data_IF_350145551615
#
_entry.id   IF_350145551615
#
_cell.length_a   1.000
_cell.length_b   1.000
_cell.length_c   1.000
_cell.angle_alpha   90.00
_cell.angle_beta   90.00
_cell.angle_gamma   90.00
#
_symmetry.space_group_name_H-M   'P 1'
#
loop_
_entity.id
_entity.type
_entity.pdbx_description
1 polymer ?
#
# COMPACT_ATOMS: atom_id res chain seq x y z
N UNK A 1 -12.06 -6.32 6.56
CA UNK A 1 -11.69 -5.69 8.18
C UNK A 1 -10.56 -6.08 8.79
N UNK A 2 -9.27 -5.56 9.27
CA UNK A 2 -8.44 -5.96 9.99
C UNK A 2 -8.48 -6.16 11.38
N UNK A 3 -9.50 -4.74 11.70
CA UNK A 3 -10.36 -5.83 13.09
C UNK A 3 -10.59 -6.77 13.35
N UNK A 4 -11.65 -7.34 12.60
CA UNK A 4 -11.88 -8.48 11.54
C UNK A 4 -10.87 -9.82 11.36
N UNK A 5 -9.63 -9.36 10.80
CA UNK A 5 -8.59 -10.51 10.74
C UNK A 5 -7.35 -10.79 12.08
N UNK A 6 -7.45 -9.23 13.20
CA UNK A 6 -6.94 -9.86 14.35
C UNK A 6 -7.75 -10.03 15.06
N UNK A 7 -8.70 -10.24 15.32
CA UNK A 7 -9.91 -11.00 15.98
C UNK A 7 -9.93 -12.43 15.54
N UNK A 8 -9.38 -13.40 14.36
CA UNK A 8 -9.47 -14.37 13.98
C UNK A 8 -8.66 -15.00 14.98
N UNK A 9 -8.97 -16.45 15.78
CA UNK A 9 -8.75 -17.09 16.49
C UNK A 9 -7.47 -17.29 16.55
N UNK A 10 -6.74 -17.43 15.73
CA UNK A 10 -5.23 -17.96 14.74
C UNK A 10 -4.21 -17.02 14.66
N UNK A 11 -4.85 -15.58 14.42
CA UNK A 11 -3.99 -14.32 14.29
C UNK A 11 -3.55 -13.88 15.80
N UNK A 12 -4.48 -14.08 16.70
CA UNK A 12 -4.92 -13.19 18.22
C UNK A 12 -4.14 -14.03 18.56
N UNK A 13 -3.78 -15.67 18.38
CA UNK A 13 -2.77 -16.63 19.19
C UNK A 13 -1.08 -16.37 18.67
N UNK A 14 -1.05 -16.25 17.49
CA UNK A 14 -0.33 -15.87 16.78
C UNK A 14 0.82 -14.18 17.08
N UNK A 15 -0.25 -13.37 17.40
CA UNK A 15 -0.07 -11.95 18.21
C UNK A 15 0.51 -12.35 19.32
N UNK A 16 -0.50 -12.78 20.65
CA UNK A 16 0.12 -12.87 21.92
C UNK A 16 1.23 -13.78 22.05
N UNK A 17 1.53 -14.70 21.03
CA UNK A 17 3.02 -15.36 21.18
C UNK A 17 3.63 -13.96 20.95
N UNK A 18 3.99 -13.69 19.97
CA UNK A 18 4.79 -12.91 19.35
C UNK A 18 5.23 -11.89 20.82
N UNK A 19 4.23 -11.26 21.14
CA UNK A 19 4.02 -10.44 22.20
C UNK A 19 5.05 -10.75 23.99
N UNK A 20 4.37 -12.17 23.97
CA UNK A 20 5.31 -12.79 25.58
C UNK A 20 6.84 -13.02 24.71
N UNK A 21 7.20 -13.28 23.65
CA UNK A 21 8.34 -13.60 23.12
C UNK A 21 9.06 -12.54 23.16
N UNK A 22 8.31 -11.32 23.07
CA UNK A 22 9.32 -9.57 22.85
C UNK A 22 9.59 -9.39 24.50
N UNK A 23 8.41 -9.77 25.48
CA UNK A 23 8.67 -9.42 26.92
C UNK A 23 9.93 -10.22 26.86
N UNK A 24 9.92 -11.52 26.89
CA UNK A 24 11.04 -12.63 27.33
C UNK A 24 12.20 -12.05 27.43
N UNK A 25 12.13 -11.37 25.37
CA UNK A 25 14.05 -10.78 25.01
C UNK A 25 14.07 -9.34 26.24
N UNK A 26 12.99 -8.49 26.14
CA UNK A 26 13.23 -7.42 27.39
C UNK A 26 13.70 -7.33 29.04
N UNK A 27 13.05 -8.94 29.38
CA UNK A 27 13.53 -9.42 30.78
C UNK A 27 14.91 -9.96 30.52
N UNK A 28 15.29 -10.63 29.44
CA UNK A 28 17.06 -11.23 29.47
C UNK A 28 17.52 -9.95 28.95
N UNK A 29 17.30 -9.28 28.37
CA UNK A 29 18.42 -7.99 28.31
C UNK A 29 18.39 -6.55 29.09
N UNK A 30 17.89 -6.87 29.92
CA UNK A 30 18.21 -5.94 31.08
C UNK A 30 19.53 -6.02 31.53
N UNK A 31 20.42 -5.03 32.12
CA UNK A 31 22.12 -4.85 31.92
C UNK A 31 22.48 -6.02 33.06
N UNK A 32 23.52 -6.73 33.06
CA UNK A 32 24.37 -7.35 33.75
C UNK A 32 25.28 -8.65 33.69
N UNK A 33 25.96 -8.10 33.19
CA UNK A 33 27.32 -8.95 32.67
C UNK A 33 27.23 -8.97 31.51
N UNK A 34 28.43 -8.41 30.59
CA UNK A 34 28.92 -8.62 29.04
C UNK A 34 29.70 -9.88 29.06
N UNK A 35 29.47 -11.21 29.42
CA UNK A 35 30.27 -12.45 29.09
C UNK A 35 30.10 -13.10 27.75
N UNK A 36 30.59 -13.61 27.34
CA UNK A 36 30.82 -14.59 26.16
C UNK A 36 29.34 -15.10 26.06
N UNK A 37 28.49 -14.81 25.06
CA UNK A 37 26.99 -15.40 24.70
C UNK A 37 27.38 -17.13 24.77
N UNK A 38 26.88 -18.05 26.05
CA UNK A 38 26.72 -19.58 25.10
C UNK A 38 25.92 -19.63 24.25
N UNK A 39 26.89 -20.81 23.57
CA UNK A 39 26.34 -21.20 22.24
C UNK A 39 24.31 -21.35 21.81
N UNK A 40 24.31 -21.71 23.80
CA UNK A 40 22.45 -22.12 23.93
C UNK A 40 21.95 -20.62 23.88
N UNK A 41 22.08 -19.80 24.84
CA UNK A 41 21.92 -18.18 24.71
C UNK A 41 21.22 -17.82 22.67
N UNK A 42 22.77 -18.12 21.91
CA UNK A 42 22.80 -17.80 20.63
C UNK A 42 21.49 -18.45 19.92
N UNK A 43 21.69 -19.88 19.49
CA UNK A 43 20.76 -20.73 19.17
C UNK A 43 19.05 -20.48 19.87
N UNK A 44 18.70 -19.76 20.89
CA UNK A 44 17.50 -19.49 21.81
C UNK A 44 16.89 -18.31 20.96
N UNK A 45 17.82 -17.20 21.11
CA UNK A 45 17.87 -16.04 20.39
C UNK A 45 18.17 -16.19 18.91
N UNK A 46 18.33 -16.96 17.73
CA UNK A 46 17.84 -17.15 16.21
C UNK A 46 16.89 -17.55 16.34
N UNK A 47 16.58 -18.37 17.33
CA UNK A 47 14.69 -19.76 17.28
C UNK A 47 13.73 -18.25 17.60
N UNK A 48 13.81 -17.41 18.30
CA UNK A 48 13.13 -15.86 18.52
C UNK A 48 12.92 -15.22 17.36
N UNK A 49 13.96 -15.06 16.82
CA UNK A 49 14.34 -13.64 15.67
C UNK A 49 13.40 -14.57 14.44
N UNK A 50 13.41 -15.96 14.10
CA UNK A 50 13.22 -16.64 12.94
C UNK A 50 11.27 -16.81 13.28
N UNK A 51 10.67 -16.97 14.51
CA UNK A 51 9.54 -16.23 14.27
C UNK A 51 8.83 -15.00 14.10
N UNK A 52 9.72 -14.19 14.41
CA UNK A 52 9.56 -12.63 14.18
C UNK A 52 9.73 -12.72 12.64
N UNK A 53 10.29 -13.04 11.70
CA UNK A 53 10.48 -12.75 10.59
C UNK A 53 9.76 -13.83 10.00
N UNK A 54 9.08 -14.96 10.15
CA UNK A 54 7.78 -15.73 9.88
C UNK A 54 6.51 -15.03 10.04
N UNK A 55 6.75 -13.72 11.11
CA UNK A 55 5.57 -13.11 11.25
C UNK A 55 5.13 -11.80 10.28
N UNK A 56 6.24 -11.19 10.47
CA UNK A 56 6.85 -9.82 9.64
C UNK A 56 6.95 -10.27 7.94
N UNK A 57 6.62 -11.73 7.86
CA UNK A 57 6.76 -12.29 6.51
C UNK A 57 5.22 -12.56 6.31
N UNK A 58 4.43 -12.77 7.47
CA UNK A 58 2.66 -13.01 7.17
C UNK A 58 2.12 -11.78 7.43
N UNK A 59 2.73 -10.63 8.11
CA UNK A 59 2.26 -9.32 8.04
C UNK A 59 2.31 -8.49 6.72
N UNK A 60 3.68 -8.57 6.17
CA UNK A 60 3.62 -8.21 4.80
C UNK A 60 3.01 -8.79 3.64
N UNK A 61 3.02 -10.32 3.35
CA UNK A 61 2.02 -10.74 2.52
C UNK A 61 0.20 -10.52 2.90
N UNK A 62 -0.25 -10.38 3.64
CA UNK A 62 -1.31 -10.37 4.43
C UNK A 62 -1.60 -8.74 4.94
N UNK A 63 -1.05 -7.70 5.18
CA UNK A 63 -1.77 -6.24 5.06
C UNK A 63 -0.43 -5.54 4.45
N UNK A 64 -0.94 -4.22 3.60
CA UNK A 64 -0.40 -3.46 2.96
C UNK A 64 0.30 -2.87 3.70
N UNK A 65 1.71 -2.79 3.72
CA UNK A 65 2.41 -1.69 5.01
C UNK A 65 2.02 -0.53 4.98
N UNK A 66 1.26 0.21 4.21
CA UNK A 66 0.61 1.60 4.19
C UNK A 66 -0.84 1.87 4.90
N UNK A 67 -1.41 0.44 5.61
CA UNK A 67 -2.69 1.03 6.31
C UNK A 67 -2.73 0.64 7.83
N UNK A 68 -1.39 0.51 8.44
CA UNK A 68 -1.08 0.75 9.55
C UNK A 68 -1.03 1.97 10.82
N UNK A 69 -2.72 1.80 11.10
CA UNK A 69 -2.69 3.34 11.97
C UNK A 69 -3.69 4.67 11.45
N UNK A 70 -3.84 4.38 9.92
CA UNK A 70 -5.05 5.20 9.67
C UNK A 70 -6.27 4.79 10.08
N UNK A 71 -6.94 5.93 10.12
CA UNK A 71 -8.32 6.45 10.76
C UNK A 71 -9.47 6.22 9.33
N UNK A 72 -8.86 5.27 8.12
CA UNK A 72 -9.56 5.40 6.92
C UNK A 72 -10.64 4.56 7.28
N UNK A 73 -12.05 5.00 6.32
CA UNK A 73 -13.33 3.66 5.70
C UNK A 73 -12.15 2.79 4.64
N UNK A 74 -12.27 1.52 5.26
CA UNK A 74 -11.81 0.80 3.80
C UNK A 74 -13.28 -0.48 3.35
N UNK A 75 -13.01 0.07 1.86
CA UNK A 75 -14.33 -0.43 1.57
C UNK A 75 -13.93 -1.31 0.22
N UNK A 76 -13.99 -2.37 0.18
CA UNK A 76 -13.75 -3.61 -1.22
C UNK A 76 -14.65 -3.85 -2.09
N UNK A 77 -14.40 -3.61 -3.12
CA UNK A 77 -14.99 -4.05 -4.37
C UNK A 77 -15.28 -5.52 -4.28
N UNK A 78 -16.62 -6.14 -4.59
CA UNK A 78 -16.86 -7.55 -5.03
C UNK A 78 -18.03 -7.97 -6.33
N UNK A 79 -18.44 -8.64 -6.11
CA UNK A 79 -19.65 -9.11 -7.37
C UNK A 79 -20.93 -8.80 -6.98
N UNK A 80 -21.31 -8.74 -5.30
CA UNK A 80 -22.42 -8.45 -4.78
C UNK A 80 -22.21 -7.07 -3.68
N UNK A 81 -20.70 -6.16 -4.01
CA UNK A 81 -21.18 -5.10 -2.98
C UNK A 81 -19.96 -4.29 -3.71
N UNK A 82 -20.81 -3.03 -4.48
CA UNK A 82 -20.07 -2.21 -5.32
C UNK A 82 -19.77 -0.75 -4.53
N UNK A 83 -19.75 -0.88 -3.26
CA UNK A 83 -18.84 -0.08 -2.53
C UNK A 83 -19.92 1.53 -2.29
N UNK A 84 -21.50 1.39 -2.66
CA UNK A 84 -21.84 2.21 -2.79
C UNK A 84 -21.74 3.78 -1.39
N UNK A 85 -21.42 5.06 -2.67
CA UNK A 85 -21.22 6.10 -1.90
C UNK A 85 -22.24 6.93 -1.04
N UNK A 86 -23.09 6.50 -0.79
CA UNK A 86 -24.07 6.52 0.22
C UNK A 86 -23.80 5.83 1.64
N UNK A 87 -22.80 4.95 1.43
CA UNK A 87 -22.80 3.81 2.73
C UNK A 87 -21.12 4.38 3.25
N UNK A 88 -20.48 5.53 2.75
CA UNK A 88 -19.54 5.94 2.62
C UNK A 88 -19.29 6.90 4.04
N UNK A 89 -18.36 7.32 5.26
CA UNK A 89 -18.77 8.26 6.24
C UNK A 89 -18.63 9.84 5.06
N UNK A 90 -19.48 10.60 5.65
CA UNK A 90 -19.21 12.06 5.09
C UNK A 90 -18.10 12.35 5.63
N UNK A 91 -17.45 13.35 5.01
CA UNK A 91 -16.61 14.43 6.05
C UNK A 91 -15.23 13.61 6.54
N UNK A 92 -15.00 12.45 5.67
CA UNK A 92 -13.68 11.74 5.81
C UNK A 92 -13.27 10.58 4.51
N UNK A 93 -12.05 10.25 4.44
CA UNK A 93 -11.40 9.81 3.48
C UNK A 93 -11.73 8.07 3.59
N UNK A 94 -12.21 7.53 2.61
CA UNK A 94 -12.96 5.95 2.34
C UNK A 94 -11.30 5.66 1.73
N UNK A 95 -10.52 4.42 1.23
CA UNK A 95 -9.94 3.97 0.57
C UNK A 95 -10.63 3.13 0.01
N UNK A 96 -10.86 2.71 -1.45
CA UNK A 96 -11.60 1.63 -2.08
C UNK A 96 -10.70 1.33 -2.65
N UNK A 97 -10.44 -0.40 -3.05
CA UNK A 97 -10.14 -1.78 -2.98
C UNK A 97 -11.10 -2.62 -4.54
N UNK A 98 -10.60 -1.96 -6.07
CA UNK A 98 -11.09 -2.37 -6.76
C UNK A 98 -10.72 -4.15 -7.28
N UNK A 99 -9.74 -4.39 -6.00
CA UNK A 99 -9.03 -5.88 -6.63
C UNK A 99 -9.71 -7.01 -7.13
N UNK A 100 -10.70 -6.99 -7.01
CA UNK A 100 -11.67 -8.71 -7.25
C UNK A 100 -11.91 -8.60 -8.72
N UNK A 101 -12.14 -9.96 -9.56
CA UNK A 101 -12.93 -10.50 -10.46
C UNK A 101 -14.38 -10.60 -10.10
N UNK A 102 -15.19 -10.16 -11.18
CA UNK A 102 -16.63 -10.17 -11.26
C UNK A 102 -17.01 -8.99 -10.35
N UNK A 103 -16.93 -7.45 -10.50
CA UNK A 103 -16.83 -6.24 -10.57
C UNK A 103 -18.28 -5.83 -11.56
N UNK A 104 -19.09 -5.21 -11.34
CA UNK A 104 -20.32 -5.07 -12.50
C UNK A 104 -19.76 -4.31 -13.40
N UNK A 105 -18.10 -3.38 -13.30
CA UNK A 105 -17.92 -2.42 -14.46
C UNK A 105 -16.85 -2.94 -14.63
N UNK A 106 -16.20 -4.38 -15.14
CA UNK A 106 -14.93 -4.98 -15.52
C UNK A 106 -13.85 -4.23 -14.98
N UNK A 107 -13.79 -3.61 -13.90
CA UNK A 107 -12.87 -3.49 -13.19
C UNK A 107 -11.55 -4.21 -12.03
N UNK A 108 -12.20 -5.33 -12.30
CA UNK A 108 -11.49 -6.63 -11.69
C UNK A 108 -10.35 -7.02 -11.85
N UNK A 109 -10.03 -7.38 -13.10
CA UNK A 109 -8.50 -8.54 -13.56
C UNK A 109 -7.21 -7.60 -13.87
N UNK A 110 -6.84 -7.93 -13.01
CA UNK A 110 -5.30 -7.18 -12.92
C UNK A 110 -4.71 -6.26 -12.92
N UNK A 111 -5.52 -5.60 -11.41
CA UNK A 111 -5.74 -3.79 -11.52
C UNK A 111 -4.36 -3.32 -10.38
N UNK A 112 -3.16 -3.77 -10.98
CA UNK A 112 -2.02 -3.89 -10.22
C UNK A 112 -1.06 -2.51 -11.09
N UNK A 113 0.20 -2.28 -9.53
CA UNK A 113 0.66 -0.85 -9.85
C UNK A 113 2.14 -1.81 -10.77
N UNK A 114 3.01 -0.54 -11.03
CA UNK A 114 3.79 -1.17 -11.80
C UNK A 114 5.06 -2.36 -11.11
N UNK A 115 5.12 -2.92 -9.66
CA UNK A 115 5.36 -2.92 -8.43
C UNK A 115 5.07 -4.28 -8.77
N UNK A 116 3.86 -4.54 -9.10
CA UNK A 116 2.82 -5.48 -8.89
C UNK A 116 1.67 -5.61 -7.43
N UNK A 117 2.09 -4.89 -6.99
CA UNK A 117 0.96 -4.34 -5.82
C UNK A 117 -0.25 -4.02 -6.30
N UNK A 118 -1.17 -4.23 -5.57
CA UNK A 118 -2.72 -3.76 -5.86
C UNK A 118 -2.50 -2.31 -5.63
N UNK A 119 -3.75 -1.73 -7.08
CA UNK A 119 -4.13 -0.75 -7.30
C UNK A 119 -5.06 -0.18 -6.80
N UNK A 120 -5.24 1.08 -5.98
CA UNK A 120 -6.89 1.53 -4.99
C UNK A 120 -6.30 2.62 -4.84
N UNK A 121 -7.67 2.78 -4.88
CA UNK A 121 -7.87 4.74 -4.70
C UNK A 121 -9.03 5.10 -3.50
N UNK A 122 -8.78 6.61 -3.51
CA UNK A 122 -9.49 7.47 -2.19
C UNK A 122 -10.72 8.10 -2.76
N UNK A 123 -11.53 8.16 -1.94
CA UNK A 123 -12.97 8.67 -1.94
C UNK A 123 -12.98 9.84 -0.80
N UNK A 124 -13.38 10.93 -0.91
CA UNK A 124 -13.87 11.91 0.41
C UNK A 124 -15.44 12.32 0.08
N UNK A 125 -16.16 11.73 0.67
CA UNK A 125 -18.03 12.24 0.67
C UNK A 125 -18.25 13.61 1.32
N UNK A 126 -18.01 14.86 0.28
CA UNK A 126 -18.14 16.24 0.71
C UNK A 126 -19.50 16.60 1.11
N UNK A 127 -19.82 17.64 1.18
CA UNK A 127 -21.52 17.87 1.79
C UNK A 127 -21.94 19.21 0.55
N UNK A 128 -21.26 19.34 -0.41
CA UNK A 128 -21.59 19.57 -2.10
C UNK A 128 -22.04 19.29 -3.01
N UNK A 129 -22.76 19.57 -3.91
CA UNK A 129 -22.70 18.99 -5.62
C UNK A 129 -21.87 18.90 -6.69
N UNK A 130 -20.51 19.68 -6.15
CA UNK A 130 -18.94 19.60 -6.71
C UNK A 130 -18.44 18.30 -6.69
N UNK A 131 -17.61 17.58 -7.31
CA UNK A 131 -16.81 17.25 -7.37
C UNK A 131 -15.34 17.41 -7.75
N UNK A 132 -14.06 16.95 -6.93
CA UNK A 132 -13.25 17.32 -7.94
C UNK A 132 -12.04 15.74 -7.69
N UNK A 133 -11.77 15.84 -9.13
CA UNK A 133 -11.02 14.27 -9.44
C UNK A 133 -9.65 15.15 -9.30
N UNK A 134 -8.68 14.08 -8.63
CA UNK A 134 -7.27 14.24 -8.48
C UNK A 134 -6.51 13.36 -9.09
N UNK A 135 -5.74 13.86 -10.01
CA UNK A 135 -4.81 12.29 -10.70
C UNK A 135 -3.38 12.53 -10.21
N UNK A 136 -2.89 12.17 -9.14
CA UNK A 136 -1.45 12.16 -8.34
C UNK A 136 -0.88 12.08 -9.72
N UNK A 137 0.60 13.48 -9.93
CA UNK A 137 1.89 12.88 -10.34
C UNK A 137 2.82 12.12 -10.29
N UNK A 138 3.53 11.80 -10.51
CA UNK A 138 4.78 11.18 -9.96
C UNK A 138 5.65 10.80 -10.91
N UNK A 139 6.46 11.52 -11.86
CA UNK A 139 7.01 10.95 -13.17
C UNK A 139 6.13 9.59 -13.91
N UNK A 140 7.76 8.96 -14.95
CA UNK A 140 7.07 7.93 -15.30
C UNK A 140 8.55 7.02 -15.57
N UNK A 141 8.04 5.98 -15.92
CA UNK A 141 9.22 4.84 -16.49
C UNK A 141 8.88 3.77 -17.41
N UNK A 142 9.87 4.12 -18.65
CA UNK A 142 9.97 3.52 -19.72
C UNK A 142 10.94 2.19 -19.91
N UNK A 143 11.84 2.03 -19.27
CA UNK A 143 13.02 1.09 -19.35
C UNK A 143 13.08 0.51 -17.79
N UNK A 144 14.02 -0.50 -17.63
CA UNK A 144 14.73 -1.41 -16.57
C UNK A 144 15.43 -0.27 -15.77
N UNK A 145 16.11 0.69 -16.06
CA UNK A 145 16.93 2.00 -16.35
C UNK A 145 16.11 3.15 -15.03
N UNK A 146 15.11 3.26 -15.74
CA UNK A 146 13.76 4.29 -15.13
C UNK A 146 13.27 3.97 -13.83
N UNK A 147 13.35 2.39 -13.93
CA UNK A 147 12.56 1.66 -12.75
C UNK A 147 13.13 1.57 -11.58
N UNK A 148 14.31 1.69 -11.56
CA UNK A 148 15.15 1.53 -10.60
C UNK A 148 16.66 2.88 -9.47
N UNK A 149 15.74 3.57 -11.20
CA UNK A 149 17.04 4.74 -10.83
C UNK A 149 18.34 4.47 -11.00
N UNK A 150 19.58 6.07 -10.87
CA UNK A 150 20.71 5.61 -11.10
C UNK A 150 21.52 5.77 -9.58
N UNK A 151 22.54 4.57 -9.71
CA UNK A 151 23.14 4.29 -8.58
C UNK A 151 24.61 4.63 -8.78
N UNK A 152 25.24 5.63 -8.47
CA UNK A 152 26.09 6.25 -8.83
C UNK A 152 27.47 5.22 -8.23
N UNK A 153 28.32 4.72 -8.92
CA UNK A 153 29.32 3.97 -7.83
C UNK A 153 29.78 4.32 -6.94
N UNK A 154 30.69 3.61 -6.37
CA UNK A 154 31.35 4.31 -5.18
C UNK A 154 31.34 4.92 -4.34
N UNK A 155 29.65 4.91 -4.27
CA UNK A 155 28.97 5.97 -3.40
C UNK A 155 27.65 5.00 -2.79
N UNK A 156 26.98 5.78 -1.81
CA UNK A 156 25.78 5.21 -1.08
C UNK A 156 24.54 5.91 -2.05
N UNK A 157 24.50 7.16 -2.81
CA UNK A 157 23.69 7.64 -3.20
C UNK A 157 22.99 7.01 -4.53
N UNK A 158 21.89 7.25 -4.16
CA UNK A 158 20.57 6.15 -5.69
C UNK A 158 19.37 6.81 -5.56
N UNK A 159 19.34 7.32 -6.90
CA UNK A 159 17.85 8.18 -6.89
C UNK A 159 16.50 7.70 -6.77
N UNK A 160 16.39 6.73 -6.70
CA UNK A 160 15.51 5.44 -6.67
C UNK A 160 14.66 5.82 -8.01
N UNK A 161 13.61 5.15 -8.34
CA UNK A 161 12.91 4.89 -8.89
C UNK A 161 12.44 6.63 -10.19
N UNK A 162 12.24 6.88 -11.38
CA UNK A 162 12.04 7.98 -11.99
C UNK A 162 10.10 7.87 -11.79
N UNK A 163 9.73 6.94 -11.56
CA UNK A 163 8.70 6.77 -11.42
C UNK A 163 7.49 6.48 -9.69
N UNK A 164 6.35 6.95 -9.92
CA UNK A 164 5.52 6.30 -8.83
C UNK A 164 5.42 5.21 -8.86
N UNK A 165 5.72 4.04 -7.91
CA UNK A 165 5.67 2.40 -8.45
C UNK A 165 4.99 2.01 -7.64
N UNK A 166 4.14 2.21 -6.24
CA UNK A 166 2.80 1.79 -5.22
C UNK A 166 2.34 2.53 -4.98
N UNK A 167 1.24 2.22 -4.77
CA UNK A 167 0.07 3.16 -3.54
C UNK A 167 0.39 3.50 -2.52
N UNK A 168 1.33 2.63 -1.71
CA UNK A 168 1.72 2.20 -0.02
C UNK A 168 1.57 3.50 0.47
N UNK A 169 2.57 4.73 -0.14
CA UNK A 169 3.21 5.67 0.70
C UNK A 169 2.30 7.02 0.40
N UNK A 170 1.31 7.13 -0.60
CA UNK A 170 0.64 7.97 -1.49
C UNK A 170 -0.48 7.96 -0.56
N UNK A 171 -1.32 7.04 -0.44
CA UNK A 171 -2.94 6.99 0.29
C UNK A 171 -2.89 7.38 1.54
N UNK A 172 -1.74 8.51 2.18
CA UNK A 172 -1.23 9.05 3.58
C UNK A 172 -1.52 10.56 3.24
N UNK A 173 -1.22 10.87 1.77
CA UNK A 173 -1.20 12.44 1.23
C UNK A 173 -2.39 13.42 1.14
N UNK A 174 -2.41 14.34 2.45
CA UNK A 174 -3.44 14.90 2.56
C UNK A 174 -3.42 16.12 2.97
N UNK A 175 -2.36 17.12 1.97
CA UNK A 175 -1.95 18.16 1.91
C UNK A 175 -2.28 19.20 0.61
N UNK A 176 -2.77 20.14 0.68
CA UNK A 176 -2.74 21.32 -0.49
C UNK A 176 -4.40 20.79 -0.86
N UNK A 177 -4.48 20.91 -1.84
CA UNK A 177 -5.99 20.86 -2.57
C UNK A 177 -6.95 19.27 -1.69
N UNK A 178 -5.94 18.71 -1.55
CA UNK A 178 -6.54 17.28 -0.85
C UNK A 178 -6.59 17.40 1.05
N UNK A 179 -6.24 18.83 1.55
CA UNK A 179 -6.86 19.26 2.78
C UNK A 179 -7.84 19.35 2.96
N UNK A 180 -9.03 18.23 3.15
CA UNK A 180 -10.48 18.84 3.32
C UNK A 180 -10.84 19.76 4.69
N UNK A 181 -9.81 19.73 6.07
CA UNK A 181 -9.97 19.89 6.68
C UNK A 181 -9.42 21.53 7.05
N UNK A 182 -8.64 22.46 6.16
CA UNK A 182 -8.71 23.31 5.68
C UNK A 182 -9.47 24.28 5.37
N UNK A 183 -9.93 25.11 6.46
CA UNK A 183 -10.84 26.33 5.87
C UNK A 183 -10.97 27.22 4.28
N UNK A 184 -9.62 27.22 4.14
CA UNK A 184 -9.31 28.06 3.19
C UNK A 184 -9.00 27.28 1.92
N UNK A 185 -9.53 25.90 1.56
CA UNK A 185 -9.30 25.45 0.73
C UNK A 185 -10.42 25.68 0.23
N UNK A 186 -10.58 26.09 -1.23
CA UNK A 186 -11.43 26.53 -1.75
C UNK A 186 -12.33 24.93 -2.28
N UNK A 187 -11.88 23.72 -2.58
CA UNK A 187 -12.55 22.52 -2.76
C UNK A 187 -13.38 21.68 -1.50
N UNK A 188 -12.90 22.93 -0.13
CA UNK A 188 -13.04 21.95 1.25
C UNK A 188 -14.71 21.28 1.10
N UNK A 189 -15.68 21.82 0.64
CA UNK A 189 -16.67 21.33 0.82
C UNK A 189 -17.03 19.77 -0.11
N UNK A 190 -16.38 19.71 -1.29
CA UNK A 190 -16.53 19.26 -2.69
C UNK A 190 -16.29 17.52 -2.11
N UNK A 191 -17.13 16.51 -3.02
CA UNK A 191 -16.68 15.52 -3.42
C UNK A 191 -15.44 15.11 -3.47
N UNK A 192 -14.21 14.45 -3.25
CA UNK A 192 -13.06 13.71 -3.91
C UNK A 192 -12.62 13.39 -3.83
N UNK A 193 -12.34 12.41 -5.70
CA UNK A 193 -11.64 11.50 -6.09
C UNK A 193 -10.35 11.66 -6.07
N UNK A 194 -9.50 10.99 -5.33
CA UNK A 194 -8.44 11.14 -5.56
C UNK A 194 -7.34 9.37 -5.71
N UNK A 195 -7.16 9.89 -7.39
CA UNK A 195 -6.51 8.53 -7.60
C UNK A 195 -4.81 8.28 -7.87
N UNK A 196 -4.51 7.48 -6.94
CA UNK A 196 -3.09 7.57 -6.97
C UNK A 196 -2.25 7.16 -7.91
N UNK A 197 -0.93 7.38 -8.29
CA UNK A 197 -0.54 7.16 -9.58
C UNK A 197 0.46 5.91 -9.06
N UNK A 198 0.51 4.40 -9.02
CA UNK A 198 1.98 3.92 -9.64
C UNK A 198 1.86 2.56 -10.38
N UNK A 199 0.95 3.38 -11.87
CA UNK A 199 1.76 2.82 -13.21
C UNK A 199 3.15 2.96 -14.10
N UNK A 200 3.34 4.19 -13.45
CA UNK A 200 4.69 4.78 -13.99
C UNK A 200 4.41 5.04 -15.79
N UNK A 201 3.63 5.15 -16.12
CA UNK A 201 2.61 5.59 -17.58
C UNK A 201 2.10 6.93 -17.73
N UNK A 202 1.83 7.52 -16.76
CA UNK A 202 0.97 8.72 -17.12
C UNK A 202 0.11 8.59 -16.97
N UNK A 203 -0.91 7.51 -16.66
CA UNK A 203 -2.32 7.03 -16.73
C UNK A 203 -2.55 6.97 -18.24
N UNK A 204 -1.69 6.73 -19.43
CA UNK A 204 -1.85 6.29 -20.54
C UNK A 204 -1.91 4.73 -21.08
N UNK A 205 -1.38 3.77 -20.05
CA UNK A 205 -0.42 2.70 -20.34
C UNK A 205 -1.72 1.63 -20.37
N UNK A 206 -2.13 0.87 -20.94
CA UNK A 206 -2.84 -0.42 -20.81
C UNK A 206 -1.75 -1.65 -21.22
N UNK A 207 -0.61 -1.79 -20.54
CA UNK A 207 0.28 -3.12 -21.16
C UNK A 207 1.19 -3.59 -19.93
N UNK A 208 1.71 -4.74 -20.69
CA UNK A 208 2.88 -5.34 -19.54
C UNK A 208 3.90 -5.27 -21.05
N UNK A 209 5.13 -4.84 -20.44
CA UNK A 209 6.66 -4.28 -20.84
C UNK A 209 7.50 -5.37 -20.76
N UNK A 210 8.40 -5.48 -22.06
CA UNK A 210 9.29 -6.96 -22.08
C UNK A 210 10.18 -6.46 -20.97
N UNK A 211 10.05 -5.40 -20.22
CA UNK A 211 11.45 -5.28 -19.33
C UNK A 211 10.82 -5.12 -17.66
N UNK A 212 11.96 -5.77 -17.03
CA UNK A 212 11.62 -6.39 -15.69
C UNK A 212 11.73 -4.97 -14.70
N UNK A 213 10.71 -4.77 -13.20
CA UNK A 213 11.05 -3.44 -12.49
C UNK A 213 12.12 -4.01 -11.55
N UNK A 214 12.69 -4.97 -11.83
CA UNK A 214 14.27 -5.22 -10.84
C UNK A 214 15.05 -6.25 -12.07
N UNK A 215 15.82 -5.38 -12.85
CA UNK A 215 16.47 -6.39 -13.95
C UNK A 215 17.54 -7.29 -13.35
N UNK A 216 18.06 -6.84 -11.81
CA UNK A 216 19.21 -8.03 -11.77
C UNK A 216 18.61 -8.92 -10.62
N UNK A 217 17.17 -9.33 -11.36
CA UNK A 217 16.48 -10.55 -10.44
C UNK A 217 15.54 -11.10 -12.01
N UNK A 218 16.13 -12.23 -11.96
CA UNK A 218 15.35 -12.93 -13.25
C UNK A 218 13.76 -13.42 -12.80
N UNK A 219 13.79 -13.28 -11.63
CA UNK A 219 12.41 -13.91 -10.69
C UNK A 219 11.59 -12.53 -11.00
N UNK A 220 11.92 -11.14 -10.94
CA UNK A 220 11.32 -10.18 -10.68
C UNK A 220 9.71 -10.24 -12.05
N UNK A 221 9.20 -9.80 -11.60
CA UNK A 221 7.80 -9.50 -12.42
C UNK A 221 8.43 -8.58 -13.40
N UNK A 222 7.32 -8.75 -14.63
CA UNK A 222 7.52 -7.65 -16.15
C UNK A 222 6.75 -6.65 -15.52
N UNK A 223 7.03 -5.24 -16.01
CA UNK A 223 6.19 -3.77 -15.35
C UNK A 223 5.24 -4.03 -16.14
N UNK A 224 4.04 -3.43 -14.87
CA UNK A 224 2.51 -3.84 -15.47
C UNK A 224 2.20 -2.39 -15.70
N UNK A 225 1.96 -1.92 -16.74
CA UNK A 225 1.71 -0.53 -17.04
C UNK A 225 0.21 -0.27 -17.50
N UNK A 226 -0.63 -0.01 -16.26
CA UNK A 226 -2.28 -0.21 -16.33
C UNK A 226 -2.86 1.43 -15.65
N UNK A 227 -1.91 2.41 -15.73
CA UNK A 227 -2.47 3.01 -15.77
C UNK A 227 -3.78 4.01 -16.28
N UNK A 228 -4.16 3.81 -17.66
CA UNK A 228 -5.44 3.88 -17.83
C UNK A 228 -6.72 3.46 -17.46
N UNK A 229 -6.52 2.10 -17.05
CA UNK A 229 -7.25 0.95 -16.54
C UNK A 229 -7.34 1.67 -14.92
N UNK A 230 -6.64 1.84 -14.28
CA UNK A 230 -6.77 2.55 -12.48
C UNK A 230 -7.40 4.10 -12.66
N UNK A 231 -7.58 4.70 -13.87
CA UNK A 231 -8.16 5.93 -13.55
C UNK A 231 -9.87 5.33 -14.69
N UNK A 232 -10.08 4.62 -15.64
CA UNK A 232 -11.61 3.96 -15.70
C UNK A 232 -12.12 3.28 -14.57
N UNK A 233 -11.28 3.04 -13.77
CA UNK A 233 -11.55 1.87 -12.74
C UNK A 233 -12.63 3.05 -11.74
N UNK A 234 -11.15 3.83 -11.08
CA UNK A 234 -11.89 4.73 -9.96
C UNK A 234 -12.74 5.81 -10.81
N UNK A 235 -12.72 6.22 -12.08
CA UNK A 235 -14.33 7.30 -12.49
C UNK A 235 -15.49 6.23 -12.23
N UNK A 236 -15.35 4.52 -13.01
CA UNK A 236 -16.72 4.06 -13.46
C UNK A 236 -17.43 3.93 -12.12
N UNK A 237 -16.38 3.85 -11.19
CA UNK A 237 -16.85 3.57 -10.13
C UNK A 237 -17.97 4.79 -9.56
N UNK A 238 -17.85 5.75 -9.65
CA UNK A 238 -18.41 6.96 -9.22
C UNK A 238 -19.96 6.69 -9.89
#
# INVERSE_FOLDING_TARGET
DEAAMLQRPQTKKALERTKKALEKIKQEQLPGHAGPRSKKALRKQQRVYAEIRKFAKFVRNHVSPGLRGTNYNYCKISATYACPIEALPKNNWSIIDPSQDGSPYNVGVNMRCIDSSNFMFKFWRGSSDKLLIYLQGGGACWNEWSTQGLTVPFTSISTGPLCSTSVASQLGFETGPLNMKNSSNPFQNHSVLYVPYCGGDGFGGDTVQNYRIKPNNDSAPFAVQKGYRHVLAAVGWL
#
